data_IF_784629448368
#
_entry.id   IF_784629448368
#
_cell.length_a   1.000
_cell.length_b   1.000
_cell.length_c   1.000
_cell.angle_alpha   90.00
_cell.angle_beta   90.00
_cell.angle_gamma   90.00
#
_symmetry.space_group_name_H-M   'P 1'
#
loop_
_entity.id
_entity.type
_entity.pdbx_description
1 polymer ?
#
# COMPACT_ATOMS: atom_id res chain seq x y z
N UNK A 1 -17.56 -1.25 17.33
CA UNK A 1 -17.80 -2.25 16.86
C UNK A 1 -16.62 -2.96 16.82
N UNK A 2 -16.06 -4.31 17.26
CA UNK A 2 -14.56 -4.53 17.69
C UNK A 2 -14.80 -5.81 16.89
N UNK A 3 -14.17 -5.57 15.51
CA UNK A 3 -13.69 -6.65 14.79
C UNK A 3 -12.60 -7.43 15.00
N UNK A 4 -12.68 -8.34 15.68
CA UNK A 4 -11.35 -9.75 16.09
C UNK A 4 -11.09 -10.38 14.64
N UNK A 5 -9.90 -10.47 13.89
CA UNK A 5 -9.88 -10.72 13.05
C UNK A 5 -8.54 -12.01 13.29
N UNK A 6 -9.21 -13.35 12.51
CA UNK A 6 -7.97 -14.56 13.04
C UNK A 6 -6.92 -14.40 11.96
N UNK A 7 -5.64 -14.06 12.34
CA UNK A 7 -4.73 -14.33 12.06
C UNK A 7 -4.18 -15.28 10.87
N UNK A 8 -5.08 -16.58 11.37
CA UNK A 8 -4.44 -17.53 10.75
C UNK A 8 -5.65 -17.40 9.41
N UNK A 9 -6.32 -17.00 9.08
CA UNK A 9 -6.80 -17.16 7.83
C UNK A 9 -6.65 -15.94 7.00
N UNK A 10 -5.55 -15.22 7.54
CA UNK A 10 -5.21 -13.70 6.61
C UNK A 10 -4.30 -15.00 5.48
N UNK A 11 -4.21 -14.36 4.00
CA UNK A 11 -3.85 -14.62 3.08
C UNK A 11 -3.13 -13.83 2.28
N UNK A 12 -1.87 -13.51 2.62
CA UNK A 12 -1.01 -12.08 2.05
C UNK A 12 -0.90 -12.19 0.61
N UNK A 13 -0.98 -12.14 -0.44
CA UNK A 13 -0.59 -11.91 -1.71
C UNK A 13 1.04 -10.82 -1.30
N UNK A 14 1.88 -10.76 -1.62
CA UNK A 14 2.70 -10.08 -1.38
C UNK A 14 2.58 -9.18 -2.24
N UNK A 15 2.19 -8.79 -3.65
CA UNK A 15 2.11 -7.56 -4.48
C UNK A 15 0.54 -6.69 -3.87
N UNK A 16 -0.18 -7.65 -2.89
CA UNK A 16 -1.10 -7.27 -2.31
C UNK A 16 -0.81 -6.51 -1.25
N UNK A 17 0.03 -6.54 -0.53
CA UNK A 17 0.48 -5.72 1.12
C UNK A 17 1.26 -6.38 1.56
N UNK A 18 2.19 -4.90 1.50
CA UNK A 18 3.38 -4.52 1.96
C UNK A 18 3.69 -3.30 3.43
N UNK A 19 4.62 -3.51 3.82
CA UNK A 19 4.74 -1.89 4.52
C UNK A 19 6.19 -1.82 4.73
N UNK A 20 6.38 -0.41 4.79
CA UNK A 20 7.10 0.18 5.33
C UNK A 20 7.26 1.34 5.87
N UNK A 21 8.68 1.83 6.38
CA UNK A 21 9.05 2.98 7.56
C UNK A 21 10.00 4.16 6.46
N UNK A 22 8.61 4.68 7.15
CA UNK A 22 9.71 6.14 6.88
C UNK A 22 9.41 7.15 8.47
N UNK A 23 11.03 7.69 8.58
CA UNK A 23 11.31 8.61 9.85
C UNK A 23 10.99 7.66 10.74
N UNK A 24 10.85 6.88 11.42
CA UNK A 24 10.23 5.85 12.44
C UNK A 24 8.92 5.76 12.40
N UNK A 25 7.66 6.09 11.71
CA UNK A 25 6.43 5.91 11.50
C UNK A 25 6.35 4.92 10.41
N UNK A 26 5.68 3.65 10.78
CA UNK A 26 5.13 2.23 10.09
C UNK A 26 4.02 2.74 9.04
N UNK A 27 4.30 2.26 7.79
CA UNK A 27 2.92 2.63 6.83
C UNK A 27 2.71 1.08 6.60
N UNK A 28 1.32 0.73 6.41
CA UNK A 28 1.24 -0.78 5.70
C UNK A 28 0.11 0.15 4.61
N UNK A 29 0.36 -0.72 3.40
CA UNK A 29 0.27 -0.68 2.24
C UNK A 29 -0.79 -1.85 1.67
N UNK A 30 -2.04 -1.64 1.37
CA UNK A 30 -2.84 -2.72 0.71
C UNK A 30 -3.32 -2.56 -0.41
N UNK A 31 -3.21 -3.27 -1.43
CA UNK A 31 -3.61 -3.26 -2.89
C UNK A 31 -4.76 -3.69 -2.66
N UNK A 32 -5.94 -2.94 -3.52
CA UNK A 32 -7.43 -3.25 -3.71
C UNK A 32 -7.74 -3.15 -5.26
N UNK A 33 -7.85 -4.22 -5.72
CA UNK A 33 -8.21 -4.19 -7.22
C UNK A 33 -9.60 -5.19 -7.33
N UNK A 34 -10.12 -3.55 -7.11
CA UNK A 34 -11.91 -3.44 -7.25
C UNK A 34 -12.41 -3.54 -9.10
N UNK A 35 -11.46 -3.07 -9.60
CA UNK A 35 -11.57 -2.95 -11.12
C UNK A 35 -10.06 -3.54 -11.64
N UNK A 36 -10.31 -4.29 -12.94
CA UNK A 36 -9.66 -4.69 -13.70
C UNK A 36 -8.47 -3.80 -14.13
N UNK A 37 -8.21 -2.77 -14.32
CA UNK A 37 -8.08 -1.81 -15.54
C UNK A 37 -7.40 -0.53 -13.82
N UNK A 38 -7.44 -0.96 -12.65
CA UNK A 38 -7.01 0.31 -11.86
C UNK A 38 -6.66 0.15 -10.22
N UNK A 39 -5.42 -0.19 -9.99
CA UNK A 39 -4.88 -0.90 -8.79
C UNK A 39 -5.11 0.71 -7.69
N UNK A 40 -6.41 -0.25 -6.49
CA UNK A 40 -5.87 0.64 -5.39
C UNK A 40 -4.88 1.25 -4.46
N UNK A 41 -3.80 1.64 -4.23
CA UNK A 41 -3.43 1.56 -2.82
C UNK A 41 -3.53 2.31 -1.70
N UNK A 42 -4.44 1.38 -0.58
CA UNK A 42 -4.87 1.89 0.31
C UNK A 42 -3.78 2.39 1.72
N UNK A 43 -3.08 3.51 1.72
CA UNK A 43 -2.25 3.65 2.65
C UNK A 43 -2.53 3.87 3.97
N UNK A 44 -2.34 2.67 5.23
CA UNK A 44 -2.67 2.74 6.41
C UNK A 44 -1.32 3.04 7.37
N UNK A 45 -1.55 4.25 7.68
CA UNK A 45 -0.58 4.68 8.91
C UNK A 45 -0.51 3.94 10.61
N UNK A 46 0.13 3.32 10.98
CA UNK A 46 0.79 2.94 12.27
C UNK A 46 1.13 4.02 13.12
N UNK A 47 0.06 4.31 14.13
CA UNK A 47 1.00 4.94 14.78
C UNK A 47 0.37 4.54 16.67
N UNK A 48 1.82 4.26 17.06
CA UNK A 48 1.84 2.86 18.20
C UNK A 48 1.18 1.53 18.42
N UNK A 49 -0.24 1.76 19.04
CA UNK A 49 -1.64 1.14 18.86
C UNK A 49 -2.55 0.70 18.29
N UNK A 50 -2.87 2.11 16.99
CA UNK A 50 -3.70 2.82 16.71
C UNK A 50 -3.27 2.71 14.83
N UNK A 51 -4.21 1.93 14.01
CA UNK A 51 -3.87 2.21 12.63
C UNK A 51 -5.11 3.03 12.12
N UNK A 52 -4.65 3.68 10.99
CA UNK A 52 -6.08 4.84 10.58
C UNK A 52 -5.32 4.60 8.97
N UNK A 53 -6.84 4.66 8.27
CA UNK A 53 -6.47 5.16 7.03
C UNK A 53 -6.01 6.60 6.26
N UNK A 54 -4.43 6.81 5.80
CA UNK A 54 -4.39 7.46 5.49
C UNK A 54 -4.61 8.67 4.08
N UNK A 55 -4.71 7.55 3.20
CA UNK A 55 -4.76 8.62 1.97
C UNK A 55 -5.33 6.73 0.96
N UNK A 56 -5.70 6.99 -0.26
CA UNK A 56 -5.95 5.69 -1.26
C UNK A 56 -5.44 7.06 -2.30
N UNK A 57 -4.62 5.94 -3.19
CA UNK A 57 -3.62 5.94 -4.34
C UNK A 57 -4.11 5.08 -5.39
N UNK A 58 -4.64 5.77 -6.61
CA UNK A 58 -4.89 4.92 -7.80
C UNK A 58 -4.38 5.05 -9.02
N UNK A 59 -3.97 3.94 -9.37
CA UNK A 59 -3.44 4.10 -10.41
C UNK A 59 -4.06 3.45 -11.55
N UNK A 60 -4.14 3.64 -12.83
CA UNK A 60 -4.66 2.71 -14.07
C UNK A 60 -3.51 1.77 -14.74
N UNK A 61 -4.10 0.59 -14.71
CA UNK A 61 -3.30 -0.46 -15.48
C UNK A 61 -1.63 0.57 -16.79
N UNK A 62 -2.17 1.13 -17.16
CA UNK A 62 -0.96 2.03 -17.91
C UNK A 62 0.10 2.50 -17.05
N UNK A 63 -0.57 3.08 -15.91
CA UNK A 63 0.52 3.88 -14.60
C UNK A 63 0.96 2.72 -14.37
N UNK A 64 0.38 2.00 -14.04
CA UNK A 64 1.13 0.40 -12.90
C UNK A 64 2.11 -0.17 -14.10
N UNK A 65 1.94 -0.50 -15.06
CA UNK A 65 3.02 -1.00 -15.92
C UNK A 65 4.40 0.28 -15.82
N UNK A 66 4.16 1.17 -16.05
CA UNK A 66 5.41 1.93 -15.84
C UNK A 66 6.48 1.81 -14.48
N UNK A 67 5.38 0.88 -13.17
CA UNK A 67 6.35 0.82 -12.10
C UNK A 67 6.45 -0.74 -12.02
N UNK A 68 6.05 -1.54 -12.85
CA UNK A 68 5.68 -3.30 -12.86
C UNK A 68 7.39 -3.56 -13.29
N UNK A 69 8.02 -4.54 -12.90
CA UNK A 69 9.08 -5.52 -12.91
C UNK A 69 9.00 -6.93 -12.24
N UNK A 70 9.16 -7.51 -13.55
CA UNK A 70 9.47 -9.00 -13.14
C UNK A 70 9.66 -9.49 -11.97
N UNK A 71 10.17 -8.56 -11.26
CA UNK A 71 10.51 -8.76 -9.25
C UNK A 71 9.84 -8.13 -8.63
N UNK A 72 9.00 -8.56 -7.56
CA UNK A 72 7.89 -8.05 -6.84
C UNK A 72 8.53 -6.91 -5.65
N UNK A 73 9.84 -7.54 -5.53
CA UNK A 73 10.40 -6.03 -4.57
C UNK A 73 10.35 -4.62 -5.46
N UNK A 74 10.99 -4.62 -6.20
CA UNK A 74 11.96 -4.19 -7.39
C UNK A 74 10.40 -3.19 -7.46
N UNK A 75 8.83 -3.80 -7.93
CA UNK A 75 7.92 -3.04 -8.10
C UNK A 75 7.61 -2.52 -6.95
N UNK A 76 6.99 -2.92 -5.54
CA UNK A 76 6.61 -2.15 -4.42
C UNK A 76 7.83 -0.79 -4.25
N UNK A 77 9.20 -1.41 -4.52
CA UNK A 77 10.18 -0.27 -4.13
C UNK A 77 9.56 1.00 -5.24
N UNK A 78 9.40 0.65 -6.09
CA UNK A 78 8.89 1.57 -6.98
C UNK A 78 8.03 2.46 -6.88
N UNK A 79 6.85 2.05 -6.62
CA UNK A 79 5.54 2.44 -6.33
C UNK A 79 5.75 3.27 -5.35
N UNK A 80 6.41 2.80 -4.21
CA UNK A 80 6.54 3.17 -2.74
C UNK A 80 7.14 4.78 -3.26
N UNK A 81 8.68 4.81 -3.87
CA UNK A 81 9.73 5.66 -4.22
C UNK A 81 8.47 6.87 -5.25
N UNK A 82 8.14 6.37 -6.24
CA UNK A 82 7.62 7.45 -7.21
C UNK A 82 6.04 7.87 -6.92
N UNK A 83 5.35 7.12 -6.25
CA UNK A 83 3.65 6.87 -5.88
C UNK A 83 3.40 7.77 -4.67
N UNK A 84 3.63 6.50 -3.62
CA UNK A 84 3.45 6.96 -2.51
C UNK A 84 3.95 7.88 -1.58
N UNK A 85 4.88 7.98 -1.64
CA UNK A 85 6.18 8.86 -0.72
C UNK A 85 5.16 10.22 -1.29
N UNK A 86 5.48 10.71 -2.45
CA UNK A 86 5.33 12.02 -2.99
C UNK A 86 4.34 12.02 -2.41
N UNK A 87 3.08 10.90 -2.32
CA UNK A 87 1.78 11.20 -2.17
C UNK A 87 1.56 11.48 -0.57
N UNK A 88 2.18 10.94 0.48
CA UNK A 88 2.20 11.39 1.59
C UNK A 88 3.17 12.84 1.87
N UNK A 89 3.97 13.00 1.04
CA UNK A 89 4.56 14.28 1.20
C UNK A 89 3.96 15.76 1.34
N UNK A 90 2.79 15.14 0.10
CA UNK A 90 1.89 16.33 -0.05
C UNK A 90 0.66 16.80 1.10
N UNK A 91 0.88 15.63 2.34
CA UNK A 91 -0.02 16.10 3.36
C UNK A 91 0.22 16.93 4.36
N UNK A 92 1.88 16.71 4.57
CA UNK A 92 2.67 17.44 5.74
C UNK A 92 2.86 18.61 5.42
#
# INVERSE_FOLDING_TARGET
MHISIDESQMSVFFLDCFRFCLDGTEYNVLLNTRDVDVYEYEIWKRDNREISLMKIVTLSLDEFKEYYFADERTTNYEIVNQVILPAIKKMI
#
